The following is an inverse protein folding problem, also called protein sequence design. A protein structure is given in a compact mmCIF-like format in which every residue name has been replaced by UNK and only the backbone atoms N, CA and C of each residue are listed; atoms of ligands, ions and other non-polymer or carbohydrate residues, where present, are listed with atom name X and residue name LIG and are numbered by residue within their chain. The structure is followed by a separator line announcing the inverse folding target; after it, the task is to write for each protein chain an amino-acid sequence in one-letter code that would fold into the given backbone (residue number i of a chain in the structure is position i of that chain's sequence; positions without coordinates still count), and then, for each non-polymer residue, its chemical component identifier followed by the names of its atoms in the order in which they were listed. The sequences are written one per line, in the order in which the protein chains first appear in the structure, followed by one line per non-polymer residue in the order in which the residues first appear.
data_IF_061206089968
#
_entry.id   IF_061206089968
#
_cell.length_a   1.000
_cell.length_b   1.000
_cell.length_c   1.000
_cell.angle_alpha   90.00
_cell.angle_beta   90.00
_cell.angle_gamma   90.00
#
_symmetry.space_group_name_H-M   'P 1'
#
loop_
_entity.id
_entity.type
_entity.pdbx_description
1 polymer ?
#
# COMPACT_ATOMS: atom_id res chain seq x y z
N UNK A 1 -31.39 -4.12 -1.48
CA UNK A 1 -30.76 -3.15 -1.35
C UNK A 1 -30.19 -3.23 0.10
N UNK A 2 -29.23 -3.63 -0.11
CA UNK A 2 -28.14 -3.46 1.55
C UNK A 2 -27.64 -1.82 1.77
N UNK A 3 -28.44 -1.30 2.48
CA UNK A 3 -27.84 0.10 2.55
C UNK A 3 -26.60 0.44 2.40
N UNK A 4 -25.81 1.44 1.86
CA UNK A 4 -24.77 2.52 1.69
C UNK A 4 -23.93 2.01 3.35
N UNK A 5 -24.36 1.68 3.93
CA UNK A 5 -23.45 1.61 5.29
C UNK A 5 -21.89 0.98 5.12
N UNK A 6 -21.88 2.55 5.04
CA UNK A 6 -20.21 2.70 4.95
C UNK A 6 -19.31 1.70 5.06
N UNK A 7 -19.14 0.99 3.71
CA UNK A 7 -17.95 0.03 3.60
C UNK A 7 -16.90 0.43 4.45
N UNK A 8 -16.62 1.69 3.96
CA UNK A 8 -14.97 2.30 4.76
C UNK A 8 -15.15 2.11 6.19
N UNK A 9 -15.96 1.97 6.69
CA UNK A 9 -16.11 1.53 8.34
C UNK A 9 -15.96 0.26 8.70
N UNK A 10 -17.11 -0.81 7.66
CA UNK A 10 -16.97 -2.10 7.78
C UNK A 10 -15.11 -2.61 7.46
N UNK A 11 -14.69 -1.85 6.68
CA UNK A 11 -13.33 -2.19 5.54
C UNK A 11 -11.78 -1.91 7.25
N UNK A 12 -12.40 -0.80 7.69
CA UNK A 12 -11.49 -0.09 8.86
C UNK A 12 -11.72 -0.84 10.09
N UNK A 13 -12.84 -1.27 10.88
CA UNK A 13 -13.35 -2.16 11.73
C UNK A 13 -12.98 -3.74 11.49
N UNK A 14 -13.29 -4.50 10.48
CA UNK A 14 -12.24 -5.71 10.15
C UNK A 14 -10.93 -5.69 9.97
N UNK A 15 -10.11 -4.82 9.50
CA UNK A 15 -9.23 -4.16 9.06
C UNK A 15 -8.60 -4.29 10.75
N UNK A 16 -9.04 -3.97 12.06
CA UNK A 16 -8.37 -3.13 13.31
C UNK A 16 -8.09 -4.74 13.71
N UNK A 17 -9.69 -5.73 13.87
CA UNK A 17 -9.93 -6.61 14.45
C UNK A 17 -8.60 -8.07 13.83
N UNK A 18 -8.20 -7.75 12.28
CA UNK A 18 -7.66 -8.36 11.86
C UNK A 18 -6.26 -8.50 12.38
N UNK A 19 -6.25 -7.15 12.77
CA UNK A 19 -4.44 -6.24 13.11
C UNK A 19 -4.60 -6.98 14.25
N UNK A 20 -5.72 -6.87 15.16
CA UNK A 20 -5.15 -7.56 16.61
C UNK A 20 -5.08 -8.82 16.76
N UNK A 21 -6.38 -9.41 16.01
CA UNK A 21 -5.76 -11.15 15.92
C UNK A 21 -4.89 -11.39 15.74
N UNK A 22 -3.78 -10.66 14.58
CA UNK A 22 -2.57 -11.12 13.96
C UNK A 22 -1.32 -10.24 14.90
N UNK A 23 -1.39 -9.20 15.78
CA UNK A 23 -0.59 -8.30 16.13
C UNK A 23 0.92 -9.07 16.11
N UNK A 24 1.21 -10.36 16.92
CA UNK A 24 2.05 -11.33 16.92
C UNK A 24 3.04 -11.31 15.91
N UNK A 25 2.39 -11.97 15.00
CA UNK A 25 3.18 -11.88 13.36
C UNK A 25 3.51 -10.78 12.75
N UNK A 26 2.96 -9.56 13.10
CA UNK A 26 2.36 -8.37 12.28
C UNK A 26 3.72 -7.44 12.61
N UNK A 27 3.98 -7.03 13.80
CA UNK A 27 5.06 -6.45 14.53
C UNK A 27 6.34 -6.90 13.89
N UNK A 28 6.63 -7.94 14.17
CA UNK A 28 8.22 -8.61 13.59
C UNK A 28 8.08 -8.30 12.44
N UNK A 29 6.99 -8.47 11.25
CA UNK A 29 7.09 -8.14 10.15
C UNK A 29 7.28 -6.49 9.59
N UNK A 30 6.64 -5.92 10.23
CA UNK A 30 6.79 -4.20 9.97
C UNK A 30 8.16 -3.87 10.40
N UNK A 31 8.75 -4.50 11.55
CA UNK A 31 10.36 -4.14 12.04
C UNK A 31 11.36 -4.63 11.04
N UNK A 32 11.08 -5.97 10.63
CA UNK A 32 12.25 -6.19 9.54
C UNK A 32 11.94 -5.50 8.36
N UNK A 33 10.93 -5.01 8.03
CA UNK A 33 10.57 -4.30 6.11
C UNK A 33 11.28 -3.14 6.97
N UNK A 34 11.18 -2.75 7.84
CA UNK A 34 11.21 -0.96 8.22
C UNK A 34 12.87 -1.32 8.44
N UNK A 35 13.75 -1.88 9.11
CA UNK A 35 15.05 -2.27 9.04
C UNK A 35 15.62 -2.42 7.55
N UNK A 36 14.61 -3.34 6.59
CA UNK A 36 15.38 -3.93 4.99
C UNK A 36 14.78 -2.61 4.48
N UNK A 37 14.08 -1.78 4.75
CA UNK A 37 14.14 -0.86 3.58
C UNK A 37 14.34 1.15 4.29
N UNK A 38 14.04 1.17 5.23
CA UNK A 38 13.69 2.50 5.58
C UNK A 38 15.72 2.84 6.25
N UNK A 39 15.94 2.09 6.98
CA UNK A 39 17.43 2.11 7.41
C UNK A 39 18.57 2.25 6.16
N UNK A 40 18.73 1.24 5.10
CA UNK A 40 19.91 1.67 4.25
C UNK A 40 19.20 2.27 3.55
N UNK A 41 18.37 3.09 3.04
CA UNK A 41 17.90 4.42 2.27
C UNK A 41 18.42 5.39 2.89
N UNK A 42 18.33 5.53 4.05
CA UNK A 42 18.65 6.56 5.13
C UNK A 42 20.36 6.52 4.96
N UNK A 43 21.03 5.13 5.02
CA UNK A 43 22.25 5.13 5.47
C UNK A 43 23.00 5.88 3.91
N UNK A 44 22.19 5.73 3.10
CA UNK A 44 22.73 6.05 1.48
C UNK A 44 22.91 7.63 1.45
N UNK A 45 21.62 8.06 1.73
CA UNK A 45 21.49 9.30 1.57
C UNK A 45 22.64 10.39 2.58
N UNK A 46 22.31 9.64 3.72
CA UNK A 46 23.63 9.87 5.03
C UNK A 46 24.91 10.08 4.33
N UNK A 47 25.19 8.70 3.57
CA UNK A 47 26.93 8.50 3.27
C UNK A 47 26.99 9.57 2.00
N UNK A 48 26.61 9.39 1.09
CA UNK A 48 26.58 9.98 -0.24
C UNK A 48 26.22 11.66 -0.41
N UNK A 49 25.60 12.30 1.12
CA UNK A 49 24.78 13.38 0.88
C UNK A 49 23.97 13.74 -0.14
N UNK A 50 23.37 13.27 -0.81
CA UNK A 50 22.90 13.12 -1.66
C UNK A 50 21.63 12.07 -1.73
N UNK A 51 20.40 12.68 -1.83
CA UNK A 51 18.87 11.23 -2.08
C UNK A 51 18.56 10.76 -3.04
N UNK A 52 19.51 11.62 -4.34
CA UNK A 52 19.36 10.91 -5.74
C UNK A 52 19.45 9.28 -5.73
N UNK A 53 21.11 9.02 -4.41
CA UNK A 53 21.98 7.58 -4.88
C UNK A 53 21.38 6.65 -4.09
N UNK A 54 19.63 7.14 -3.13
CA UNK A 54 19.05 6.08 -2.62
C UNK A 54 17.81 5.44 -3.80
N UNK A 55 17.38 6.40 -4.85
CA UNK A 55 16.48 5.45 -5.78
C UNK A 55 16.88 3.88 -6.74
N UNK A 56 17.77 3.76 -6.77
CA UNK A 56 18.47 2.57 -6.83
C UNK A 56 18.14 1.34 -6.06
N UNK A 57 18.03 1.74 -4.82
CA UNK A 57 17.79 0.70 -3.89
C UNK A 57 16.41 1.24 -3.26
N UNK A 58 15.73 2.10 -3.32
CA UNK A 58 14.15 2.15 -3.32
C UNK A 58 13.54 1.69 -4.47
N UNK A 59 13.99 1.77 -5.68
CA UNK A 59 13.46 0.85 -6.86
C UNK A 59 13.83 -0.67 -6.85
N UNK A 60 14.98 -0.76 -6.20
CA UNK A 60 15.27 -2.20 -6.90
C UNK A 60 15.20 -3.64 -5.63
N UNK A 61 14.84 -2.97 -4.68
CA UNK A 61 14.96 -3.42 -3.10
C UNK A 61 13.95 -3.32 -2.37
N UNK A 62 13.49 -2.17 -2.05
CA UNK A 62 12.74 -1.34 -1.11
C UNK A 62 11.44 -2.07 -1.83
N UNK A 63 10.96 -1.29 -3.47
CA UNK A 63 9.45 -1.62 -3.83
C UNK A 63 9.04 -2.97 -4.11
N UNK A 64 9.88 -4.21 -4.42
CA UNK A 64 10.06 -5.44 -4.81
C UNK A 64 9.33 -5.78 -2.94
N UNK A 65 10.08 -5.11 -1.50
CA UNK A 65 9.79 -5.94 -0.61
C UNK A 65 8.54 -5.22 0.14
N UNK A 66 8.09 -3.94 -0.52
CA UNK A 66 7.10 -3.31 -0.31
C UNK A 66 5.43 -3.92 -1.05
N UNK A 67 5.45 -4.76 -1.98
CA UNK A 67 4.65 -5.32 -2.90
C UNK A 67 4.63 -6.91 -2.21
N UNK A 68 5.65 -7.35 -1.37
CA UNK A 68 5.66 -8.57 -0.92
C UNK A 68 4.88 -7.94 0.47
N UNK A 69 4.93 -7.21 1.43
CA UNK A 69 4.32 -6.65 2.03
C UNK A 69 3.08 -6.82 2.09
N UNK A 70 2.55 -6.35 0.79
CA UNK A 70 1.62 -6.29 0.45
C UNK A 70 0.78 -7.75 0.23
N UNK A 71 1.25 -8.64 -0.25
CA UNK A 71 1.36 -9.88 0.25
C UNK A 71 0.78 -10.53 1.47
N UNK A 72 1.50 -10.51 2.16
CA UNK A 72 1.90 -10.76 3.37
C UNK A 72 0.23 -10.26 4.47
N UNK A 73 -0.06 -8.96 4.41
CA UNK A 73 -1.02 -8.54 4.35
C UNK A 73 -2.42 -8.94 3.83
N UNK A 74 -2.43 -9.24 2.38
CA UNK A 74 -3.61 -10.13 1.83
C UNK A 74 -3.86 -11.43 1.97
N UNK A 75 -2.43 -12.62 3.02
CA UNK A 75 -2.83 -13.69 3.05
C UNK A 75 -3.38 -13.73 4.50
N UNK A 76 -2.81 -12.75 5.51
CA UNK A 76 -3.69 -12.76 7.02
C UNK A 76 -5.20 -12.18 6.06
N UNK A 77 -5.45 -11.08 5.82
CA UNK A 77 -6.92 -10.86 5.36
C UNK A 77 -7.59 -11.85 5.02
N UNK A 78 -7.38 -13.34 4.28
CA UNK A 78 -7.90 -14.38 4.05
C UNK A 78 -8.21 -15.40 4.91
N UNK A 79 -7.71 -14.71 6.04
CA UNK A 79 -7.63 -15.96 6.87
C UNK A 79 -6.37 -17.29 6.75
N UNK A 80 -5.32 -16.80 5.72
CA UNK A 80 -4.42 -17.67 5.80
C UNK A 80 -3.37 -17.61 6.69
N UNK A 81 -2.31 -18.58 7.24
CA UNK A 81 -0.90 -18.30 7.88
C UNK A 81 0.06 -17.47 7.03
N UNK A 82 0.08 -16.49 7.64
CA UNK A 82 1.15 -15.68 6.57
C UNK A 82 2.45 -16.21 6.80
N UNK A 83 3.12 -15.93 6.23
CA UNK A 83 5.01 -16.55 6.25
C UNK A 83 5.86 -15.18 6.18
N UNK A 84 6.64 -15.06 7.22
CA UNK A 84 7.46 -14.04 7.19
C UNK A 84 8.38 -13.85 5.44
N UNK A 85 8.29 -15.08 5.00
CA UNK A 85 9.09 -15.36 3.71
C UNK A 85 7.90 -14.65 2.61
N UNK A 86 6.93 -13.96 2.78
CA UNK A 86 5.48 -13.54 1.93
C UNK A 86 6.40 -11.95 1.46
N UNK A 87 7.46 -11.28 2.09
CA UNK A 87 8.26 -10.13 1.72
C UNK A 87 8.69 -10.17 0.97
N UNK A 88 9.90 -11.67 0.73
CA UNK A 88 10.72 -11.73 -0.85
C UNK A 88 10.04 -11.83 -1.61
N UNK A 89 8.54 -12.56 -1.76
CA UNK A 89 8.18 -13.13 -3.25
C UNK A 89 7.95 -11.94 -3.64
N UNK A 90 7.63 -10.66 -3.79
CA UNK A 90 8.12 -9.67 -4.77
C UNK A 90 9.29 -9.75 -5.45
N UNK A 91 10.61 -9.92 -4.73
CA UNK A 91 11.56 -10.31 -5.98
C UNK A 91 11.25 -11.70 -7.00
N UNK A 92 10.20 -12.47 -6.87
CA UNK A 92 10.17 -13.94 -7.73
C UNK A 92 9.46 -13.36 -9.06
N UNK A 93 9.00 -11.99 -9.06
CA UNK A 93 7.90 -10.82 -10.56
C UNK A 93 8.81 -9.97 -10.20
N UNK A 94 9.77 -9.91 -10.25
CA UNK A 94 11.00 -8.77 -10.05
C UNK A 94 10.22 -8.14 -11.24
N UNK A 95 10.53 -7.82 -12.67
CA UNK A 95 10.56 -7.00 -13.78
C UNK A 95 8.87 -6.39 -13.57
N UNK A 96 8.02 -7.10 -13.24
CA UNK A 96 6.40 -6.72 -13.17
C UNK A 96 6.25 -5.71 -12.12
N UNK A 97 6.90 -6.43 -11.27
CA UNK A 97 7.08 -5.18 -9.73
C UNK A 97 7.53 -4.36 -9.99
N UNK A 98 8.91 -4.15 -10.81
CA UNK A 98 9.27 -2.59 -10.80
C UNK A 98 8.78 -2.36 -11.55
N UNK A 99 7.75 -2.61 -12.85
CA UNK A 99 7.43 -1.94 -13.75
C UNK A 99 6.11 -1.38 -12.86
N UNK A 100 5.60 -1.91 -11.98
CA UNK A 100 3.80 -1.44 -12.20
C UNK A 100 4.51 -0.47 -11.02
N UNK A 101 5.82 -0.68 -10.09
CA UNK A 101 6.20 0.71 -8.99
C UNK A 101 6.74 1.65 -9.68
N UNK A 102 7.37 1.96 -10.70
CA UNK A 102 7.40 2.76 -11.53
C UNK A 102 6.21 3.25 -12.35
N UNK A 103 5.36 2.38 -13.22
CA UNK A 103 4.37 3.41 -13.96
C UNK A 103 3.10 3.87 -12.81
N UNK A 104 3.36 2.98 -11.80
CA UNK A 104 2.22 3.50 -10.62
C UNK A 104 2.53 5.17 -10.05
N UNK A 105 3.73 5.25 -9.87
CA UNK A 105 4.63 6.38 -9.60
C UNK A 105 4.34 7.52 -10.38
N UNK A 106 4.70 6.96 -11.68
CA UNK A 106 4.38 8.08 -12.78
C UNK A 106 3.04 8.62 -13.12
N UNK A 107 2.17 7.81 -12.75
CA UNK A 107 0.44 8.41 -12.84
C UNK A 107 0.63 8.91 -11.62
N UNK A 108 0.73 8.72 -10.31
CA UNK A 108 0.08 9.55 -9.50
C UNK A 108 1.33 10.79 -9.82
N UNK A 109 2.40 10.68 -9.41
CA UNK A 109 2.63 12.25 -10.01
C UNK A 109 2.56 13.13 -11.23
N UNK A 110 2.08 12.45 -12.32
CA UNK A 110 1.68 12.27 -13.19
C UNK A 110 0.24 14.11 -13.11
N UNK A 111 -0.45 13.13 -11.88
CA UNK A 111 -1.49 13.15 -11.57
C UNK A 111 -1.37 14.88 -10.84
N UNK A 112 -0.81 14.69 -9.78
CA UNK A 112 0.04 15.64 -9.15
C UNK A 112 0.33 17.22 -9.97
N UNK A 113 1.11 16.30 -11.05
CA UNK A 113 1.79 18.08 -11.18
C UNK A 113 0.79 18.59 -12.52
N UNK A 114 -0.69 17.32 -12.56
CA UNK A 114 -1.65 18.30 -13.32
C UNK A 114 -2.84 18.99 -12.11
N UNK A 115 -2.69 18.64 -11.46
CA UNK A 115 -4.14 19.20 -10.16
C UNK A 115 -4.01 17.98 -8.87
N UNK A 116 -4.12 18.44 -7.63
CA UNK A 116 -4.19 17.48 -6.28
C UNK A 116 -5.36 16.54 -6.53
N UNK A 117 -6.41 16.88 -7.11
CA UNK A 117 -7.45 16.05 -7.41
C UNK A 117 -7.58 14.74 -8.36
N UNK A 118 -6.94 15.06 -9.85
CA UNK A 118 -6.49 13.76 -10.58
C UNK A 118 -5.17 12.95 -9.87
N UNK A 119 -4.26 13.97 -9.45
CA UNK A 119 -3.15 12.56 -8.47
C UNK A 119 -4.05 11.87 -7.60
N UNK A 120 -5.00 12.04 -6.64
CA UNK A 120 -5.66 11.51 -5.55
C UNK A 120 -6.27 10.41 -6.53
N UNK A 121 -7.19 10.90 -7.43
CA UNK A 121 -8.23 9.73 -8.04
C UNK A 121 -7.47 8.50 -9.11
N UNK A 122 -6.18 9.13 -9.40
CA UNK A 122 -5.45 7.96 -9.81
C UNK A 122 -4.71 7.33 -9.06
N UNK A 123 -4.41 8.02 -7.98
CA UNK A 123 -3.63 6.93 -6.68
C UNK A 123 -4.56 5.79 -6.50
N UNK A 124 -6.13 6.28 -6.15
CA UNK A 124 -6.98 5.28 -5.38
C UNK A 124 -7.23 4.73 -6.74
N UNK A 125 -7.42 4.76 -8.06
CA UNK A 125 -7.97 4.18 -9.21
C UNK A 125 -7.07 2.90 -9.03
N UNK A 126 -6.28 3.33 -8.85
CA UNK A 126 -4.35 2.02 -9.30
C UNK A 126 -3.68 1.72 -8.46
N UNK A 127 -4.03 2.27 -6.87
CA UNK A 127 -3.53 1.36 -6.15
C UNK A 127 -3.68 0.25 -5.94
N UNK A 128 -4.45 -0.75 -6.56
CA UNK A 128 -4.69 -1.83 -5.89
C UNK A 128 -3.72 -2.54 -7.03
N UNK A 129 -3.11 -1.88 -8.21
CA UNK A 129 -2.22 -2.27 -8.89
C UNK A 129 -1.44 -3.24 -8.44
N UNK A 130 -0.67 -2.64 -6.95
CA UNK A 130 0.50 -3.40 -6.60
C UNK A 130 0.14 -4.46 -6.15
N UNK A 131 -1.06 -4.67 -5.66
CA UNK A 131 -2.07 -5.95 -4.88
C UNK A 131 -1.99 -6.71 -6.12
N UNK A 132 -2.66 -6.64 -7.10
CA UNK A 132 -3.06 -7.36 -8.05
C UNK A 132 -1.68 -8.05 -8.91
N UNK A 133 -0.89 -7.30 -8.86
CA UNK A 133 0.61 -7.78 -9.74
C UNK A 133 1.13 -9.18 -8.93
N UNK A 134 1.33 -9.20 -7.59
CA UNK A 134 1.83 -10.38 -6.61
C UNK A 134 0.62 -11.35 -6.56
N UNK A 135 -0.63 -10.82 -6.02
CA UNK A 135 -1.81 -12.04 -5.93
C UNK A 135 -2.35 -12.71 -6.67
N UNK A 136 -2.52 -12.17 -8.32
CA UNK A 136 -2.68 -12.68 -9.34
C UNK A 136 -1.95 -13.56 -10.32
N UNK A 137 -0.37 -12.59 -10.37
CA UNK A 137 0.72 -12.85 -10.80
C UNK A 137 0.30 -12.41 -12.14
N UNK A 138 -0.09 -11.19 -12.17
CA UNK A 138 -0.17 -10.69 -13.49
C UNK A 138 0.99 -9.35 -13.72
N UNK A 139 0.70 -9.67 -15.39
CA UNK A 139 1.49 -8.15 -15.99
C UNK A 139 1.55 -7.10 -15.61
N UNK A 140 2.31 -6.09 -16.34
CA UNK A 140 2.02 -4.72 -15.80
C UNK A 140 0.79 -4.02 -16.03
N UNK A 141 0.60 -3.86 -17.22
CA UNK A 141 -0.55 -3.98 -17.89
C UNK A 141 -2.38 -4.31 -17.26
N UNK A 142 -2.25 -5.13 -16.70
CA UNK A 142 -2.99 -6.30 -16.35
C UNK A 142 -3.41 -5.63 -14.75
N UNK A 143 -2.27 -5.50 -14.09
CA UNK A 143 -2.55 -5.22 -13.14
C UNK A 143 -3.11 -3.99 -12.88
N UNK A 144 -2.93 -2.97 -13.54
CA UNK A 144 -3.64 -1.41 -13.89
C UNK A 144 -4.93 -1.67 -13.99
N UNK A 145 -5.47 -2.43 -15.31
CA UNK A 145 -6.07 -2.77 -15.23
C UNK A 145 -7.63 -3.21 -14.21
N UNK A 146 -7.39 -4.36 -13.91
CA UNK A 146 -8.18 -5.28 -12.79
C UNK A 146 -7.96 -3.86 -11.72
N UNK A 147 -6.86 -3.37 -11.62
CA UNK A 147 -7.17 -1.95 -10.39
C UNK A 147 -8.13 -1.34 -10.73
N UNK A 148 -7.99 -1.03 -12.10
CA UNK A 148 -9.50 0.07 -12.07
C UNK A 148 -10.52 -0.38 -12.31
N UNK A 149 -10.69 -1.60 -12.70
CA UNK A 149 -12.21 -2.08 -12.52
C UNK A 149 -12.74 -2.48 -11.37
N UNK A 150 -11.77 -2.91 -10.45
CA UNK A 150 -12.10 -3.58 -9.35
C UNK A 150 -12.72 -2.34 -8.25
N UNK A 151 -12.05 -1.02 -8.62
CA UNK A 151 -12.02 0.05 -7.60
C UNK A 151 -13.42 1.01 -8.35
N UNK A 152 -14.07 0.65 -9.51
CA UNK A 152 -15.18 1.24 -10.15
C UNK A 152 -16.79 0.92 -9.13
N UNK A 153 -16.84 2.39 -8.82
CA UNK A 153 -18.29 2.56 -7.74
C UNK A 153 -17.44 3.09 -6.46
N UNK A 154 -16.20 2.33 -5.60
CA UNK A 154 -15.62 2.61 -4.86
C UNK A 154 -15.07 3.23 -4.14
N UNK A 155 -14.84 4.20 -5.04
CA UNK A 155 -13.89 5.41 -5.31
C UNK A 155 -13.79 6.10 -3.51
N UNK A 156 -14.81 6.49 -3.54
CA UNK A 156 -15.41 7.25 -2.61
C UNK A 156 -15.27 6.72 -1.05
N UNK A 157 -14.99 5.04 -0.85
CA UNK A 157 -14.67 4.72 0.38
C UNK A 157 -13.39 4.55 0.43
N UNK A 158 -12.92 4.44 -0.95
CA UNK A 158 -11.21 4.25 -0.65
C UNK A 158 -11.00 5.77 -0.73
N UNK A 159 -11.67 6.54 -1.01
CA UNK A 159 -11.06 8.10 -0.76
C UNK A 159 -10.87 8.33 0.81
N UNK A 160 -11.59 7.63 1.54
CA UNK A 160 -11.52 7.99 3.28
C UNK A 160 -10.38 7.43 3.88
N UNK A 161 -10.27 6.01 3.28
CA UNK A 161 -8.90 5.09 3.99
C UNK A 161 -7.75 6.17 3.20
N UNK A 162 -7.91 6.56 2.56
CA UNK A 162 -6.41 7.55 1.83
C UNK A 162 -6.36 8.65 2.59
N UNK A 163 -7.47 9.17 2.58
CA UNK A 163 -7.54 10.74 3.63
C UNK A 163 -7.01 10.79 4.92
N UNK A 164 -7.19 9.34 5.76
CA UNK A 164 -7.08 9.14 6.93
C UNK A 164 -5.68 8.57 6.97
N UNK A 165 -4.75 7.63 5.87
CA UNK A 165 -3.07 7.55 5.93
C UNK A 165 -2.59 9.30 5.55
N UNK A 166 -2.99 9.82 4.67
CA UNK A 166 -2.49 11.13 4.21
C UNK A 166 -2.27 11.68 5.97
N UNK A 167 -3.54 12.26 7.02
CA UNK A 167 -3.53 12.55 7.73
C UNK A 167 -2.69 11.84 8.99
N UNK A 168 -2.59 10.96 9.12
CA UNK A 168 -1.53 10.50 9.78
C UNK A 168 0.11 10.42 9.35
N UNK A 169 0.42 10.74 8.17
CA UNK A 169 1.66 10.89 7.79
C UNK A 169 2.10 11.92 7.87
N UNK A 170 1.09 13.07 7.01
CA UNK A 170 1.41 14.78 7.72
C UNK A 170 1.30 15.20 9.09
N UNK A 171 0.67 14.52 10.22
CA UNK A 171 0.73 15.15 11.54
C UNK A 171 1.33 14.55 12.28
N UNK A 172 2.02 13.00 11.80
CA UNK A 172 2.66 12.17 12.48
C UNK A 172 4.38 12.50 12.40
N UNK A 173 4.58 13.40 13.02
CA UNK A 173 6.06 13.52 12.29
C UNK A 173 7.21 12.08 12.50
N UNK A 174 8.53 12.17 11.49
CA UNK A 174 9.29 11.40 11.79
C UNK A 174 10.55 11.48 12.42
N UNK A 175 11.33 10.23 13.66
CA UNK A 175 12.43 10.41 13.92
C UNK A 175 13.37 11.05 13.04
N UNK A 176 13.33 10.63 11.75
CA UNK A 176 14.49 11.14 11.27
C UNK A 176 13.71 12.72 10.05
N UNK A 177 14.67 13.72 10.59
CA UNK A 177 13.58 14.97 9.75
C UNK A 177 15.16 14.95 8.71
N UNK A 178 14.50 15.64 7.66
CA UNK A 178 15.56 15.66 6.63
C UNK A 178 15.18 17.44 6.36
N UNK A 179 16.17 18.13 6.72
CA UNK A 179 16.04 19.42 6.42
C UNK A 179 17.12 19.90 5.56
N UNK A 180 16.75 20.99 4.45
CA UNK A 180 17.43 21.26 3.02
C UNK A 180 17.08 20.74 1.82
N UNK A 181 17.60 21.06 0.67
CA UNK A 181 17.28 20.18 -0.34
C UNK A 181 17.66 18.92 -1.08
N UNK A 182 17.32 18.45 -2.07
CA UNK A 182 17.54 16.88 -2.54
C UNK A 182 19.05 16.26 -2.69
N UNK A 183 19.47 17.34 -2.67
CA UNK A 183 21.50 17.39 -3.29
C UNK A 183 22.25 17.40 -1.66
N UNK A 184 21.82 18.35 -1.18
CA UNK A 184 22.84 17.77 0.76
C UNK A 184 21.50 18.12 1.41
N UNK A 185 20.77 16.91 1.77
CA UNK A 185 20.02 16.43 3.20
C UNK A 185 20.58 16.82 4.46
N UNK A 186 20.42 17.72 5.06
CA UNK A 186 20.60 17.62 6.27
C UNK A 186 19.59 16.48 7.14
N UNK A 187 20.71 15.20 7.48
CA UNK A 187 19.86 14.63 8.18
C UNK A 187 20.17 14.77 10.21
N UNK A 188 18.93 14.83 10.19
CA UNK A 188 18.77 15.18 11.96
C UNK A 188 17.69 14.00 12.50
N UNK A 189 17.97 13.89 13.91
CA UNK A 189 17.59 12.90 14.56
C UNK A 189 16.80 13.98 15.55
N UNK A 190 15.24 13.64 15.66
CA UNK A 190 14.46 14.49 16.76
C UNK A 190 13.81 13.43 16.98
N UNK A 191 14.61 13.03 19.07
CA UNK A 191 14.37 12.11 19.99
C UNK A 191 13.63 12.92 20.59
N UNK A 192 12.68 14.03 20.83
CA UNK A 192 11.79 14.52 21.77
C UNK A 192 10.77 13.17 21.87
N UNK A 193 9.96 13.16 23.24
CA UNK A 193 9.24 12.18 23.82
C UNK A 193 7.99 12.04 22.77
N UNK A 194 7.39 12.95 22.54
CA UNK A 194 6.13 13.19 21.81
C UNK A 194 6.06 12.43 20.59
N UNK A 195 7.84 12.96 19.98
CA UNK A 195 8.29 12.70 18.33
C UNK A 195 8.47 11.15 18.34
N UNK A 196 9.01 10.24 19.20
CA UNK A 196 9.16 9.47 19.76
C UNK A 196 7.98 9.08 19.51
N UNK A 197 6.93 8.83 20.25
CA UNK A 197 5.58 8.50 20.91
C UNK A 197 4.86 8.35 19.29
N UNK A 198 5.00 9.70 19.21
CA UNK A 198 3.71 9.79 17.27
C UNK A 198 4.31 8.53 16.58
N UNK A 199 5.96 8.62 16.24
CA UNK A 199 6.58 7.63 15.36
C UNK A 199 6.46 6.01 15.59
N UNK A 200 6.51 5.60 17.11
CA UNK A 200 6.01 4.53 17.00
C UNK A 200 4.33 3.81 17.15
N UNK A 201 3.28 5.27 17.47
CA UNK A 201 1.86 4.85 17.26
C UNK A 201 1.78 4.52 15.99
N UNK A 202 2.49 5.56 14.94
CA UNK A 202 2.19 5.73 13.69
C UNK A 202 2.76 4.53 12.75
N UNK A 203 3.71 3.54 13.22
CA UNK A 203 4.73 2.81 12.17
C UNK A 203 4.19 1.55 12.57
N UNK A 204 3.96 1.49 14.17
CA UNK A 204 3.21 -0.27 14.77
C UNK A 204 1.78 -0.30 14.69
N UNK A 205 1.19 1.01 14.95
CA UNK A 205 -0.21 0.90 14.86
C UNK A 205 -0.88 1.41 13.84
N UNK A 206 -0.84 3.01 13.34
CA UNK A 206 -1.42 3.11 12.68
C UNK A 206 -1.60 2.67 10.92
N UNK A 207 -0.21 2.60 10.61
CA UNK A 207 -0.05 2.38 9.46
C UNK A 207 -0.33 0.82 9.44
N UNK A 208 0.01 -0.56 9.73
CA UNK A 208 -0.50 -1.64 9.66
C UNK A 208 -1.65 -1.79 9.75
N UNK A 209 -2.91 -1.07 10.73
CA UNK A 209 -3.74 -1.29 10.76
C UNK A 209 -4.67 -0.78 9.13
N UNK A 210 -4.50 0.00 9.03
CA UNK A 210 -4.67 1.17 7.78
C UNK A 210 -4.36 -0.31 6.66
N UNK A 211 -2.85 -0.60 6.67
CA UNK A 211 -2.64 -1.91 5.43
C UNK A 211 -3.84 -3.39 5.77
N UNK A 212 -4.12 -3.62 6.67
CA UNK A 212 -5.11 -4.63 6.69
C UNK A 212 -6.08 -4.14 5.94
N UNK A 213 -6.92 -2.67 6.75
CA UNK A 213 -7.97 -2.61 5.49
C UNK A 213 -8.01 -2.09 4.53
N UNK A 214 -6.72 -1.96 4.01
CA UNK A 214 -6.80 -1.68 2.41
C UNK A 214 -6.82 -3.59 1.97
N UNK A 215 -6.16 -4.37 2.52
CA UNK A 215 -6.02 -5.56 2.06
C UNK A 215 -7.42 -6.45 2.21
N UNK A 216 -8.05 -5.88 3.43
CA UNK A 216 -9.64 -6.11 3.51
C UNK A 216 -10.91 -5.62 2.34
N UNK A 217 -10.39 -4.71 1.81
CA UNK A 217 -11.26 -3.70 0.88
C UNK A 217 -10.75 -4.71 0.01
N UNK A 218 -9.56 -4.93 -0.74
CA UNK A 218 -8.84 -5.38 -2.04
C UNK A 218 -9.50 -6.86 -2.48
N UNK A 219 -9.93 -7.74 -1.34
CA UNK A 219 -10.17 -8.66 -1.26
C UNK A 219 -11.63 -8.74 -1.76
N UNK A 220 -12.51 -7.90 -0.35
CA UNK A 220 -14.10 -7.71 -0.98
C UNK A 220 -14.01 -7.20 -2.47
N UNK A 221 -13.78 -6.13 -2.87
CA UNK A 221 -13.87 -5.84 -4.14
C UNK A 221 -13.34 -7.04 -5.26
N UNK A 222 -12.55 -7.75 -5.00
CA UNK A 222 -12.11 -8.59 -5.59
C UNK A 222 -13.26 -9.96 -5.78
N UNK A 223 -13.59 -10.39 -4.88
CA UNK A 223 -15.42 -11.09 -4.18
C UNK A 223 -16.11 -10.77 -4.68
N UNK A 224 -16.72 -9.35 -4.76
CA UNK A 224 -18.14 -8.59 -5.92
C UNK A 224 -18.03 -8.70 -7.12
N UNK A 225 -16.49 -8.53 -7.16
CA UNK A 225 -16.23 -8.38 -9.00
C UNK A 225 -16.60 -9.45 -9.36
N UNK A 226 -16.10 -11.04 -8.96
CA UNK A 226 -15.76 -12.23 -9.49
C UNK A 226 -17.16 -12.56 -9.47
N UNK A 227 -18.07 -12.23 -8.21
CA UNK A 227 -19.86 -12.75 -8.30
C UNK A 227 -20.44 -11.93 -9.46
N UNK A 228 -20.43 -10.57 -9.88
CA UNK A 228 -20.97 -10.09 -10.41
C UNK A 228 -20.59 -10.63 -11.73
N UNK A 229 -19.17 -11.40 -12.29
CA UNK A 229 -19.28 -12.31 -13.74
C UNK A 229 -19.76 -13.07 -13.32
N UNK A 230 -19.89 -14.19 -12.77
CA UNK A 230 -20.55 -15.44 -12.71
C UNK A 230 -22.02 -15.40 -12.75
N UNK A 231 -22.72 -13.64 -12.21
CA UNK A 231 -24.13 -13.82 -12.48
C UNK A 231 -24.46 -13.59 -13.95
N UNK A 232 -23.31 -12.68 -14.45
CA UNK A 232 -23.82 -11.98 -15.89
C UNK A 232 -23.60 -13.47 -16.86
N UNK A 233 -22.69 -14.00 -16.62
CA UNK A 233 -22.42 -15.49 -17.30
C UNK A 233 -23.37 -16.62 -17.05
N UNK A 234 -24.56 -16.36 -16.30
CA UNK A 234 -25.34 -17.47 -16.00
C UNK A 234 -26.51 -17.28 -16.30
N UNK A 235 -26.91 -15.48 -16.52
CA UNK A 235 -28.33 -15.35 -17.43
C UNK A 235 -28.54 -15.64 -18.74
N UNK A 236 -29.49 -16.38 -19.39
CA UNK A 236 -29.91 -17.09 -20.22
C UNK A 236 -29.94 -16.19 -21.33
N UNK A 237 -29.02 -16.28 -22.44
CA UNK A 237 -29.64 -15.39 -23.81
C UNK A 237 -30.63 -15.08 -23.89
N UNK A 238 -31.95 -14.23 -23.42
CA UNK A 238 -33.43 -13.94 -24.19
C UNK A 238 -33.09 -13.38 -25.35
N UNK A 239 -32.01 -13.35 -25.64
CA UNK A 239 -32.44 -12.98 -27.19
C UNK A 239 -32.72 -13.93 -28.75
N UNK A 240 -33.92 -14.28 -28.53
CA UNK A 240 -35.16 -14.83 -29.71
C UNK A 240 -36.20 -13.29 -29.88
#
# INVERSE_FOLDING_TARGET
METEENLTYIWLNEGWDSYLDNIRHILPAVVAFHILTTLPATLIWKYFDNRWYAIPYELFIAAPLTIGMNLFFINIARGRIAEYGDIFKGFSMFLNVIGVSIVFGLIVAGGFLMFIVPGVIWGIMYGFAQYAVIDRKTGVKDSFSYSAMITYGYKHNLLFIFLLWMTIEILAPGVITSTGGLRHPNLALDVKPWVITSFVLKTFIFLPWLDMAMAKAYIRLVKNKETEQSTENNEPDLSL
#
